data_IF_329489212223
#
_entry.id   IF_329489212223
#
_cell.length_a   1.000
_cell.length_b   1.000
_cell.length_c   1.000
_cell.angle_alpha   90.00
_cell.angle_beta   90.00
_cell.angle_gamma   90.00
#
_symmetry.space_group_name_H-M   'P 1'
#
loop_
_entity.id
_entity.type
_entity.pdbx_description
1 polymer ?
#
# COMPACT_ATOMS: atom_id res chain seq x y z
N UNK A 1 -1.31 -9.99 -13.29
CA UNK A 1 -1.36 -8.22 -13.24
C UNK A 1 -2.07 -7.65 -14.62
N UNK A 2 -3.09 -8.12 -14.87
CA UNK A 2 -3.91 -8.18 -15.98
C UNK A 2 -4.72 -6.97 -15.74
N UNK A 3 -5.70 -7.27 -14.34
CA UNK A 3 -6.65 -6.23 -14.42
C UNK A 3 -6.46 -5.13 -13.44
N UNK A 4 -6.94 -3.82 -13.88
CA UNK A 4 -6.38 -2.51 -12.84
C UNK A 4 -6.33 -3.00 -11.41
N UNK A 5 -7.04 -3.51 -10.80
CA UNK A 5 -7.62 -4.02 -9.23
C UNK A 5 -5.96 -4.37 -8.54
N UNK A 6 -5.62 -5.72 -9.56
CA UNK A 6 -4.14 -6.45 -9.70
C UNK A 6 -2.92 -5.56 -9.46
N UNK A 7 -3.36 -4.57 -10.14
CA UNK A 7 -1.64 -3.51 -10.81
C UNK A 7 -1.81 -2.31 -9.31
N UNK A 8 -2.89 -2.02 -8.81
CA UNK A 8 -3.19 -0.99 -7.84
C UNK A 8 -3.37 -1.58 -6.68
N UNK A 9 -3.15 -2.82 -6.10
CA UNK A 9 -3.32 -4.00 -5.40
C UNK A 9 -1.37 -4.32 -5.01
N UNK A 10 -1.22 -4.41 -6.17
CA UNK A 10 0.46 -5.18 -6.76
C UNK A 10 1.65 -3.43 -6.22
N UNK A 11 0.86 -1.91 -6.74
CA UNK A 11 1.55 -1.36 -6.48
C UNK A 11 1.46 -0.90 -4.79
N UNK A 12 0.00 -0.75 -4.34
CA UNK A 12 0.02 -0.06 -2.44
C UNK A 12 1.08 -1.62 -1.91
N UNK A 13 0.81 -2.62 -1.97
CA UNK A 13 1.50 -4.01 -1.41
C UNK A 13 2.94 -4.02 -1.79
N UNK A 14 3.80 -3.28 -2.96
CA UNK A 14 4.94 -3.49 -3.07
C UNK A 14 5.56 -1.86 -1.99
N UNK A 15 4.95 -1.17 -2.05
CA UNK A 15 5.24 0.29 -1.36
C UNK A 15 5.71 0.28 0.10
N UNK A 16 4.58 -0.56 0.61
CA UNK A 16 4.88 -0.88 1.96
C UNK A 16 5.13 -2.04 2.24
N UNK A 17 5.42 -3.21 1.64
CA UNK A 17 5.68 -4.45 2.17
C UNK A 17 6.59 -5.19 1.34
N UNK A 18 6.21 -5.59 0.50
CA UNK A 18 7.05 -6.20 -0.81
C UNK A 18 8.48 -6.01 -1.17
N UNK A 19 8.43 -4.86 -1.26
CA UNK A 19 10.07 -3.95 -1.47
C UNK A 19 10.91 -4.14 -0.29
N UNK A 20 10.33 -4.03 1.08
CA UNK A 20 11.36 -4.35 2.13
C UNK A 20 11.65 -6.03 1.94
N UNK A 21 9.76 -6.50 1.67
CA UNK A 21 10.25 -8.20 2.05
C UNK A 21 11.25 -8.75 0.89
N UNK A 22 11.52 -8.24 0.13
CA UNK A 22 12.52 -8.70 -1.35
C UNK A 22 13.64 -8.09 -1.21
N UNK A 23 14.03 -6.91 -1.03
CA UNK A 23 15.12 -6.53 -1.07
C UNK A 23 15.97 -5.76 0.28
N UNK A 24 15.15 -6.24 1.75
CA UNK A 24 16.08 -5.91 2.60
C UNK A 24 16.14 -4.34 3.35
N UNK A 25 16.25 -3.58 2.31
CA UNK A 25 16.60 -2.18 3.07
C UNK A 25 15.52 -1.50 3.78
N UNK A 26 14.34 -0.94 2.88
CA UNK A 26 13.52 0.31 3.50
C UNK A 26 12.10 -0.49 3.28
N UNK A 27 10.97 0.48 3.68
CA UNK A 27 9.44 0.74 2.61
C UNK A 27 9.97 1.60 1.65
N UNK A 28 9.66 1.61 0.53
CA UNK A 28 9.31 2.68 -0.62
C UNK A 28 8.40 3.88 -0.48
N UNK A 29 7.67 3.65 0.91
CA UNK A 29 6.98 4.54 1.01
C UNK A 29 7.32 5.16 2.32
N UNK A 30 7.49 6.34 2.25
CA UNK A 30 7.78 7.31 3.34
C UNK A 30 7.19 8.63 3.95
N UNK A 31 6.06 8.62 3.45
CA UNK A 31 4.79 8.94 3.62
C UNK A 31 5.04 10.44 3.14
N UNK A 32 5.96 10.76 1.76
CA UNK A 32 5.89 12.23 1.04
C UNK A 32 4.56 12.46 0.07
N UNK A 33 3.32 11.99 0.24
CA UNK A 33 2.38 12.60 -0.31
C UNK A 33 2.04 12.75 -1.59
N UNK A 34 3.50 12.49 -2.38
CA UNK A 34 3.58 12.29 -3.97
C UNK A 34 2.51 11.59 -4.69
N UNK A 35 2.22 10.40 -3.97
CA UNK A 35 1.28 9.55 -5.02
C UNK A 35 -0.18 10.26 -5.27
N UNK A 36 -0.50 10.81 -4.48
CA UNK A 36 -1.83 11.50 -4.13
C UNK A 36 -1.83 13.29 -5.41
N UNK A 37 -1.29 14.04 -4.69
CA UNK A 37 -0.26 14.98 -5.42
C UNK A 37 -0.42 14.69 -7.13
N UNK A 38 0.07 13.69 -7.24
CA UNK A 38 0.58 13.52 -8.81
C UNK A 38 -0.67 12.69 -9.35
N UNK A 39 -1.58 12.29 -9.05
CA UNK A 39 -2.51 11.03 -9.58
C UNK A 39 -3.75 12.22 -10.35
N UNK A 40 -3.35 11.61 -11.72
CA UNK A 40 -4.36 12.18 -12.50
C UNK A 40 -5.28 11.65 -12.67
N UNK A 41 -5.50 10.68 -11.69
CA UNK A 41 -6.95 9.88 -11.90
C UNK A 41 -8.09 10.26 -10.06
N UNK A 42 -7.43 10.83 -9.64
CA UNK A 42 -8.06 11.11 -8.14
C UNK A 42 -8.10 9.80 -7.29
N UNK A 43 -7.00 8.95 -7.46
CA UNK A 43 -6.81 8.14 -6.83
C UNK A 43 -6.20 7.98 -5.19
N UNK A 44 -6.51 8.53 -4.18
CA UNK A 44 -6.47 8.74 -2.71
C UNK A 44 -5.54 7.40 -2.61
N UNK A 45 -4.26 7.11 -2.62
CA UNK A 45 -3.34 6.09 -2.20
C UNK A 45 -2.98 5.81 -0.83
N UNK A 46 -2.85 6.75 -0.09
CA UNK A 46 -2.80 7.32 1.26
C UNK A 46 -4.33 6.27 1.87
N UNK A 47 -5.35 6.76 1.71
CA UNK A 47 -6.26 6.15 2.09
C UNK A 47 -6.45 4.36 1.79
N UNK A 48 -5.84 3.73 0.40
CA UNK A 48 -6.12 2.38 0.75
C UNK A 48 -4.54 1.95 1.47
N UNK A 49 -3.59 2.38 1.55
CA UNK A 49 -3.13 2.01 2.79
C UNK A 49 -3.78 1.89 4.03
N UNK A 50 -4.19 3.05 4.85
CA UNK A 50 -4.58 3.27 5.75
C UNK A 50 -5.83 2.35 5.92
N UNK A 51 -6.77 1.88 5.23
CA UNK A 51 -7.56 1.40 4.90
C UNK A 51 -7.10 -0.46 5.48
N UNK A 52 -6.14 -0.27 4.80
CA UNK A 52 -5.37 -1.90 4.57
C UNK A 52 -4.46 -2.36 5.67
N UNK A 53 -4.32 -1.12 6.74
CA UNK A 53 -3.60 -1.24 7.97
C UNK A 53 -4.76 -1.46 8.88
N UNK A 54 -5.94 -0.58 8.79
CA UNK A 54 -6.77 -1.11 9.53
C UNK A 54 -7.40 -2.66 9.86
N UNK A 55 -7.78 -2.89 8.08
CA UNK A 55 -7.84 -4.29 8.03
C UNK A 55 -7.53 -5.43 8.63
N UNK A 56 -5.35 -5.13 8.81
CA UNK A 56 -4.22 -6.12 9.13
C UNK A 56 -4.65 -5.65 10.66
N UNK A 57 -5.08 -4.81 11.00
CA UNK A 57 -5.10 -5.03 12.64
C UNK A 57 -5.92 -5.43 13.41
N UNK A 58 -7.39 -5.49 12.07
CA UNK A 58 -8.73 -5.95 12.76
C UNK A 58 -8.10 -7.71 12.99
N UNK A 59 -7.40 -7.82 11.67
CA UNK A 59 -7.17 -9.64 11.61
C UNK A 59 -6.51 -10.12 13.24
N UNK A 60 -4.97 -9.04 13.52
CA UNK A 60 -4.56 -9.73 14.30
C UNK A 60 -5.01 -9.37 15.89
N UNK A 61 -5.94 -8.76 15.93
CA UNK A 61 -6.72 -8.58 17.03
C UNK A 61 -7.73 -9.81 17.17
N UNK A 62 -8.26 -10.29 16.13
CA UNK A 62 -9.08 -11.20 16.41
C UNK A 62 -8.29 -12.89 16.18
N UNK A 63 -6.91 -12.92 15.82
CA UNK A 63 -6.03 -13.73 15.93
C UNK A 63 -5.35 -13.70 17.51
N UNK A 64 -5.92 -12.87 18.58
CA UNK A 64 -4.98 -12.43 19.65
C UNK A 64 -5.78 -13.32 21.01
#
# INVERSE_FOLDING_TARGET
>A
REKPGERLRYRALHKVNDYKARNGIEHMCVGCGRCDDRCPQYIKFSLIINKMTAAVRQALAEEA
#
